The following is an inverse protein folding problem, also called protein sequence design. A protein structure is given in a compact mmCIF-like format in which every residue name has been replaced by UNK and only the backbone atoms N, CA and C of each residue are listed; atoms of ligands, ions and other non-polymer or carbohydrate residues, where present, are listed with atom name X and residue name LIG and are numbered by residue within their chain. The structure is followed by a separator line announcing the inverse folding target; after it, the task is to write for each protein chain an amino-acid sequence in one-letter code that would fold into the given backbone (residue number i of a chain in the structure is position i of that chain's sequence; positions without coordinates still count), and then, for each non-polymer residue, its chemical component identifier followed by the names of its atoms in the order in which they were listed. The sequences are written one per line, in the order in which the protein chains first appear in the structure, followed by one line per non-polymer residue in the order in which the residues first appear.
data_IF_571590939253
#
_entry.id   IF_571590939253
#
_cell.length_a   1.000
_cell.length_b   1.000
_cell.length_c   1.000
_cell.angle_alpha   90.00
_cell.angle_beta   90.00
_cell.angle_gamma   90.00
#
_symmetry.space_group_name_H-M   'P 1'
#
loop_
_entity.id
_entity.type
_entity.pdbx_description
1 polymer ?
#
# COMPACT_ATOMS: atom_id res chain seq x y z
N UNK A 1 59.36 -14.18 41.22
CA UNK A 1 58.79 -15.20 41.51
C UNK A 1 60.09 -16.47 40.98
N UNK A 2 60.59 -16.69 42.15
CA UNK A 2 60.97 -17.98 41.41
C UNK A 2 60.64 -19.21 41.84
N UNK A 3 61.10 -20.38 40.76
CA UNK A 3 60.55 -21.66 40.57
C UNK A 3 61.71 -22.45 40.28
N UNK A 4 61.96 -23.65 41.55
CA UNK A 4 62.75 -24.79 41.88
C UNK A 4 62.29 -26.12 41.70
N UNK A 5 62.36 -26.95 40.88
CA UNK A 5 61.94 -28.38 41.00
C UNK A 5 62.82 -28.99 41.91
N UNK A 6 62.66 -29.98 43.24
CA UNK A 6 63.49 -30.54 43.88
C UNK A 6 62.74 -31.88 44.46
N UNK A 7 63.50 -32.18 45.34
CA UNK A 7 63.35 -33.79 45.81
C UNK A 7 61.95 -33.42 47.23
N UNK A 8 61.17 -33.53 47.88
CA UNK A 8 60.54 -33.01 49.08
C UNK A 8 60.34 -34.81 49.59
N UNK A 9 60.67 -35.21 50.86
CA UNK A 9 59.88 -36.21 51.42
C UNK A 9 59.63 -37.58 50.68
N UNK A 10 61.22 -37.95 49.85
CA UNK A 10 60.50 -38.89 48.81
C UNK A 10 59.81 -38.93 47.43
N UNK A 11 59.07 -37.46 47.53
CA UNK A 11 58.19 -36.90 46.03
C UNK A 11 59.47 -36.49 45.26
N UNK A 12 59.98 -37.19 44.21
CA UNK A 12 60.47 -36.43 42.75
C UNK A 12 59.73 -35.75 42.37
N UNK A 13 60.39 -34.52 41.65
CA UNK A 13 59.23 -33.59 40.52
C UNK A 13 58.69 -32.76 40.99
N UNK A 14 58.64 -32.31 42.69
CA UNK A 14 57.71 -30.93 42.99
C UNK A 14 58.44 -30.07 42.92
N UNK A 15 57.64 -29.14 42.12
CA UNK A 15 57.90 -27.74 41.81
C UNK A 15 57.22 -26.53 42.51
N UNK A 16 58.41 -26.47 43.44
CA UNK A 16 58.54 -25.18 44.28
C UNK A 16 58.11 -24.09 44.41
N UNK A 17 57.58 -23.18 44.22
CA UNK A 17 57.38 -21.62 43.92
C UNK A 17 57.45 -20.59 44.99
N UNK A 18 58.07 -19.83 44.82
CA UNK A 18 57.80 -18.52 45.96
C UNK A 18 57.60 -17.30 45.11
N UNK A 19 56.12 -16.83 45.97
CA UNK A 19 56.02 -15.74 45.29
C UNK A 19 56.38 -14.52 46.00
N UNK A 20 56.70 -13.16 45.54
CA UNK A 20 57.37 -12.13 45.93
C UNK A 20 56.72 -11.42 47.15
N UNK A 21 55.89 -11.58 46.95
CA UNK A 21 55.10 -11.49 48.30
C UNK A 21 54.99 -12.86 49.75
N UNK A 22 56.40 -13.91 49.32
CA UNK A 22 56.57 -14.73 50.90
C UNK A 22 55.62 -15.91 50.70
N UNK A 23 54.52 -16.00 49.67
CA UNK A 23 54.06 -17.39 49.59
C UNK A 23 54.91 -18.31 48.98
N UNK A 24 54.93 -19.41 49.69
CA UNK A 24 56.04 -20.57 49.29
C UNK A 24 54.51 -22.31 49.11
N UNK A 25 54.77 -22.15 47.74
CA UNK A 25 53.93 -22.92 47.51
C UNK A 25 54.47 -24.54 46.82
N UNK A 26 54.71 -25.51 47.40
CA UNK A 26 54.88 -26.58 46.74
C UNK A 26 53.87 -27.68 45.97
N UNK A 27 53.93 -27.69 44.35
CA UNK A 27 52.47 -28.23 43.55
C UNK A 27 53.18 -29.33 42.90
N UNK A 28 52.39 -30.07 42.70
CA UNK A 28 52.28 -31.22 41.40
C UNK A 28 51.33 -31.62 40.14
N UNK A 29 51.97 -31.56 38.83
CA UNK A 29 50.97 -31.38 37.82
C UNK A 29 50.13 -32.25 38.02
N UNK A 30 48.39 -32.29 38.66
CA UNK A 30 47.32 -33.66 38.68
C UNK A 30 47.47 -33.75 36.48
N UNK A 31 46.90 -35.02 36.53
CA UNK A 31 46.94 -35.01 35.03
C UNK A 31 45.44 -35.83 35.18
N UNK A 32 44.45 -35.59 36.03
CA UNK A 32 43.09 -35.81 36.03
C UNK A 32 41.97 -34.83 35.60
N UNK A 33 41.65 -34.84 34.05
CA UNK A 33 41.19 -34.26 33.90
C UNK A 33 39.20 -33.97 34.30
N UNK A 34 39.59 -32.74 34.61
CA UNK A 34 38.11 -32.05 34.98
C UNK A 34 36.95 -32.04 34.05
N UNK A 35 36.15 -33.15 33.69
CA UNK A 35 35.26 -33.61 33.57
C UNK A 35 34.13 -32.90 33.84
N UNK A 36 33.40 -31.14 33.07
CA UNK A 36 32.13 -30.90 33.24
C UNK A 36 30.76 -31.87 33.51
N UNK A 37 30.14 -32.41 34.66
CA UNK A 37 29.57 -32.91 34.95
C UNK A 37 28.73 -32.33 35.76
N UNK A 38 27.36 -32.13 35.64
CA UNK A 38 26.48 -30.81 36.19
C UNK A 38 26.50 -31.69 37.25
N UNK A 39 26.73 -30.65 38.61
CA UNK A 39 26.58 -31.13 39.86
C UNK A 39 25.04 -31.86 39.99
N UNK A 40 25.26 -33.03 40.79
CA UNK A 40 24.40 -33.98 41.27
C UNK A 40 22.98 -32.69 41.94
N UNK A 41 22.38 -32.12 41.36
CA UNK A 41 21.37 -30.83 42.50
C UNK A 41 20.57 -32.25 43.25
N UNK A 42 21.27 -32.19 44.78
CA UNK A 42 19.97 -32.57 45.54
C UNK A 42 19.09 -31.61 45.45
N UNK A 43 17.43 -32.03 45.14
CA UNK A 43 16.11 -31.81 44.91
C UNK A 43 15.91 -30.14 45.11
N UNK A 44 15.77 -29.62 44.02
CA UNK A 44 15.44 -28.58 43.95
C UNK A 44 14.25 -29.37 43.26
N UNK A 45 13.03 -29.44 44.00
CA UNK A 45 11.68 -29.90 44.22
C UNK A 45 11.17 -28.68 42.87
N UNK A 46 10.82 -29.38 41.95
CA UNK A 46 10.28 -29.25 40.94
C UNK A 46 8.76 -29.50 40.81
N UNK A 47 7.96 -28.40 41.00
CA UNK A 47 6.37 -28.44 40.83
C UNK A 47 6.10 -29.09 39.78
N UNK A 48 6.08 -30.10 40.43
CA UNK A 48 5.40 -31.10 38.56
C UNK A 48 3.62 -30.92 38.49
N UNK A 49 2.87 -30.32 39.75
CA UNK A 49 1.67 -30.13 39.42
C UNK A 49 1.53 -29.33 38.87
N UNK A 50 2.11 -28.07 38.97
CA UNK A 50 2.10 -26.82 38.32
C UNK A 50 2.38 -26.62 37.15
N UNK A 51 3.42 -27.45 36.86
CA UNK A 51 4.28 -27.50 35.37
C UNK A 51 3.13 -28.35 34.44
N UNK A 52 2.49 -29.56 35.04
CA UNK A 52 1.55 -30.59 34.25
C UNK A 52 -0.12 -29.48 33.86
N UNK A 53 -0.20 -28.68 34.95
CA UNK A 53 -1.48 -27.78 34.98
C UNK A 53 -1.12 -26.86 33.48
N UNK A 54 -0.24 -26.14 34.12
CA UNK A 54 0.86 -24.81 32.90
C UNK A 54 0.88 -25.92 31.08
N UNK A 55 1.76 -27.18 30.93
CA UNK A 55 1.68 -27.71 30.31
C UNK A 55 0.03 -28.39 29.34
N UNK A 56 -1.32 -28.67 30.47
CA UNK A 56 -2.11 -29.35 29.81
C UNK A 56 -2.99 -27.75 29.43
N UNK A 57 -3.04 -26.86 29.90
CA UNK A 57 -3.55 -24.80 29.09
C UNK A 57 -2.50 -25.24 27.41
N UNK A 58 -1.62 -24.79 28.04
CA UNK A 58 -0.86 -24.67 26.14
C UNK A 58 -1.20 -25.70 25.42
N UNK A 59 -1.50 -26.99 26.12
CA UNK A 59 -1.36 -28.27 25.24
C UNK A 59 -3.29 -27.56 24.21
N UNK A 60 -3.96 -27.20 25.47
CA UNK A 60 -5.37 -26.65 25.39
C UNK A 60 -5.19 -25.55 24.04
N UNK A 61 -4.91 -24.60 24.31
CA UNK A 61 -4.42 -23.12 23.54
C UNK A 61 -3.58 -23.94 21.82
N UNK A 62 -2.78 -24.89 22.26
CA UNK A 62 -2.25 -25.13 20.75
C UNK A 62 -3.52 -26.39 20.15
N UNK A 63 -4.01 -26.98 20.80
CA UNK A 63 -5.49 -27.83 20.05
C UNK A 63 -6.32 -27.04 19.25
N UNK A 64 -6.59 -25.71 20.27
CA UNK A 64 -7.89 -24.91 19.29
C UNK A 64 -7.80 -23.94 18.73
N UNK A 65 -5.96 -23.60 18.71
CA UNK A 65 -5.80 -22.75 17.24
C UNK A 65 -5.34 -23.48 16.18
N UNK A 66 -4.92 -24.94 16.59
CA UNK A 66 -4.43 -25.87 15.64
C UNK A 66 -6.17 -26.41 14.90
N UNK A 67 -7.20 -26.38 15.34
CA UNK A 67 -8.23 -27.30 15.03
C UNK A 67 -8.86 -26.33 13.99
N UNK A 68 -8.98 -24.71 14.50
CA UNK A 68 -9.98 -23.18 13.45
C UNK A 68 -8.43 -23.15 12.52
N UNK A 69 -9.10 -23.87 11.15
CA UNK A 69 -7.99 -23.63 9.96
C UNK A 69 -7.74 -22.15 10.49
N UNK A 70 -8.69 -21.10 10.16
CA UNK A 70 -8.55 -19.70 10.56
C UNK A 70 -7.98 -19.20 11.90
N UNK A 71 -7.25 -18.45 11.79
CA UNK A 71 -6.48 -17.83 12.83
C UNK A 71 -6.56 -16.92 13.78
N UNK A 72 -8.33 -17.00 13.84
CA UNK A 72 -8.58 -15.96 14.85
C UNK A 72 -10.07 -16.62 15.60
N UNK A 73 -9.93 -16.92 16.65
CA UNK A 73 -10.89 -17.74 17.52
C UNK A 73 -12.41 -16.75 17.36
N UNK A 74 -13.47 -17.61 17.20
CA UNK A 74 -14.68 -17.13 17.10
C UNK A 74 -15.08 -16.14 18.09
N UNK A 75 -14.34 -15.99 19.03
CA UNK A 75 -15.26 -14.78 20.17
C UNK A 75 -14.74 -13.69 19.71
N UNK A 76 -14.06 -13.19 18.75
CA UNK A 76 -13.10 -11.92 17.74
C UNK A 76 -14.16 -11.70 16.37
N UNK A 77 -15.36 -12.35 16.90
CA UNK A 77 -16.55 -11.58 15.76
C UNK A 77 -16.66 -10.89 15.94
N UNK A 78 -17.10 -9.69 16.97
CA UNK A 78 -16.96 -8.27 16.98
C UNK A 78 -15.61 -7.37 17.22
N UNK A 79 -15.34 -6.62 15.86
CA UNK A 79 -14.29 -5.88 15.80
C UNK A 79 -13.93 -4.70 16.85
N UNK A 80 -12.96 -5.03 17.22
CA UNK A 80 -12.62 -4.36 18.25
C UNK A 80 -12.29 -2.22 18.32
N UNK A 81 -11.77 -2.44 16.94
CA UNK A 81 -11.69 -0.99 16.09
C UNK A 81 -12.70 -1.33 15.04
N UNK A 82 -13.77 -0.50 14.90
CA UNK A 82 -14.52 -0.10 13.36
C UNK A 82 -13.73 0.89 12.94
N UNK A 83 -13.70 0.58 11.79
CA UNK A 83 -13.02 1.80 10.96
C UNK A 83 -14.41 2.60 9.62
N UNK A 84 -15.02 3.76 9.40
CA UNK A 84 -16.17 4.16 8.82
C UNK A 84 -15.82 5.36 7.97
N UNK A 85 -16.07 5.39 6.67
CA UNK A 85 -15.62 6.57 5.51
C UNK A 85 -17.02 7.10 5.02
N UNK A 86 -17.25 7.94 4.97
CA UNK A 86 -18.23 8.94 5.05
C UNK A 86 -18.04 9.87 3.60
N UNK A 87 -18.23 9.74 2.51
CA UNK A 87 -17.83 10.55 1.03
C UNK A 87 -18.76 11.88 0.87
N UNK A 88 -18.40 12.94 0.97
CA UNK A 88 -19.35 14.07 0.41
C UNK A 88 -20.24 13.95 -1.16
N UNK A 89 -21.02 13.66 -0.63
CA UNK A 89 -22.32 13.44 -1.81
C UNK A 89 -22.00 15.00 -3.03
N UNK A 90 -21.55 15.58 -2.74
CA UNK A 90 -21.02 17.22 -3.46
C UNK A 90 -19.31 17.27 -3.45
N UNK A 91 -19.02 17.93 -4.40
CA UNK A 91 -17.27 18.60 -4.61
C UNK A 91 -17.64 19.46 -3.35
N UNK A 92 -15.80 19.81 -3.42
CA UNK A 92 -15.99 20.99 -2.50
C UNK A 92 -16.25 21.73 -2.92
N UNK A 93 -16.42 23.15 -2.57
CA UNK A 93 -17.54 24.44 -3.35
C UNK A 93 -15.74 25.40 -3.33
N UNK A 94 -14.23 25.07 -2.77
CA UNK A 94 -13.09 25.75 -2.71
C UNK A 94 -12.11 23.95 -3.10
N UNK A 95 -12.00 24.26 -4.01
CA UNK A 95 -10.39 22.68 -4.40
C UNK A 95 -9.72 22.68 -3.36
N UNK A 96 -9.07 21.64 -3.00
CA UNK A 96 -8.43 21.14 -1.98
C UNK A 96 -7.16 20.80 -2.35
N UNK A 97 -7.07 20.43 -4.14
CA UNK A 97 -6.11 19.62 -4.56
C UNK A 97 -4.54 20.68 -4.59
N UNK A 98 -4.01 19.84 -4.32
CA UNK A 98 -2.37 20.10 -4.26
C UNK A 98 -1.53 19.71 -4.99
N UNK A 99 -0.39 20.64 -5.52
CA UNK A 99 0.21 20.08 -6.48
C UNK A 99 -0.25 19.01 -7.70
N UNK A 100 -1.01 19.36 -8.11
CA UNK A 100 -1.97 18.96 -9.57
C UNK A 100 -1.29 19.44 -11.06
N UNK A 101 -1.02 18.25 -12.11
CA UNK A 101 -0.79 18.16 -13.06
C UNK A 101 -1.37 18.70 -14.21
N UNK A 102 -2.85 18.12 -13.60
CA UNK A 102 -3.74 18.06 -15.09
C UNK A 102 -4.20 19.61 -15.58
N UNK A 103 -4.41 19.14 -16.73
CA UNK A 103 -4.45 20.73 -17.52
C UNK A 103 -5.56 21.38 -17.67
N UNK A 104 -6.61 20.62 -17.29
CA UNK A 104 -8.02 21.53 -16.90
C UNK A 104 -7.88 23.11 -16.03
N UNK A 105 -8.65 23.98 -16.06
CA UNK A 105 -8.46 25.14 -15.05
C UNK A 105 -8.76 24.83 -13.80
N UNK A 106 -9.40 23.47 -13.12
CA UNK A 106 -9.52 23.86 -12.27
C UNK A 106 -9.62 22.24 -11.68
N UNK A 107 -8.69 21.96 -10.79
CA UNK A 107 -9.13 20.21 -10.41
C UNK A 107 -10.25 20.17 -9.49
N UNK A 108 -11.50 19.63 -9.39
CA UNK A 108 -12.08 19.28 -8.21
C UNK A 108 -11.49 18.44 -7.28
N UNK A 109 -12.35 18.80 -5.87
CA UNK A 109 -11.64 17.87 -4.68
C UNK A 109 -13.27 17.22 -4.54
N UNK A 110 -13.47 16.00 -3.23
CA UNK A 110 -13.84 15.71 -2.75
C UNK A 110 -13.37 15.26 -1.09
N UNK A 111 -14.49 15.84 -0.29
CA UNK A 111 -14.30 16.14 1.13
C UNK A 111 -14.60 14.35 1.22
N UNK A 112 -13.58 13.64 2.12
CA UNK A 112 -14.14 11.97 2.73
C UNK A 112 -13.62 12.46 4.59
N UNK A 113 -14.41 11.91 5.02
CA UNK A 113 -14.52 12.03 6.56
C UNK A 113 -14.35 10.72 7.38
N UNK A 114 -13.36 10.15 7.22
CA UNK A 114 -13.37 8.91 8.28
C UNK A 114 -13.87 8.74 10.30
N UNK A 115 -14.21 7.96 10.14
CA UNK A 115 -14.33 7.58 11.39
C UNK A 115 -14.26 6.31 12.05
N UNK A 116 -13.03 6.83 13.82
CA UNK A 116 -12.04 5.86 14.13
C UNK A 116 -13.18 5.50 15.49
N UNK A 117 -14.15 4.62 15.49
CA UNK A 117 -14.49 4.02 16.77
C UNK A 117 -13.46 2.66 17.47
N UNK A 118 -13.75 3.16 18.84
CA UNK A 118 -12.42 2.08 19.59
C UNK A 118 -13.65 1.27 20.46
N UNK A 119 -13.88 -0.11 20.75
CA UNK A 119 -14.04 -0.44 21.75
C UNK A 119 -13.58 -1.19 23.08
N UNK A 120 -12.30 -1.05 22.72
CA UNK A 120 -11.00 -1.63 23.56
C UNK A 120 -10.16 -0.99 23.84
N UNK A 121 -8.97 -0.41 24.85
CA UNK A 121 -8.17 0.40 24.71
C UNK A 121 -6.55 0.12 23.48
N UNK A 122 -7.06 0.67 22.55
CA UNK A 122 -6.19 0.68 21.24
C UNK A 122 -5.17 1.57 21.12
N UNK A 123 -3.88 0.78 21.53
CA UNK A 123 -1.88 1.64 21.97
C UNK A 123 -1.61 2.18 20.12
N UNK A 124 -1.62 3.49 20.37
CA UNK A 124 -0.50 3.75 19.26
C UNK A 124 -1.35 3.82 17.64
N UNK A 125 -3.11 3.50 17.66
CA UNK A 125 -3.61 3.94 16.45
C UNK A 125 -2.96 4.61 15.09
N UNK A 126 -3.10 4.18 13.94
CA UNK A 126 -2.02 4.84 12.72
C UNK A 126 -3.22 4.77 12.00
N UNK A 127 -3.72 5.66 11.21
CA UNK A 127 -4.59 5.23 9.88
C UNK A 127 -3.68 5.81 8.91
N UNK A 128 -3.86 5.11 7.72
CA UNK A 128 -3.41 5.12 6.52
C UNK A 128 -4.24 4.69 5.37
N UNK A 129 -4.21 5.86 4.58
CA UNK A 129 -5.41 6.52 3.53
C UNK A 129 -4.95 6.10 2.12
N UNK A 130 -5.52 5.41 1.64
CA UNK A 130 -4.57 4.71 0.11
C UNK A 130 -6.23 4.73 -1.17
N UNK A 131 -5.05 5.77 -1.90
CA UNK A 131 -6.29 5.60 -3.43
C UNK A 131 -4.95 5.35 -4.10
N UNK A 132 -5.37 4.66 -5.37
CA UNK A 132 -4.68 4.54 -6.04
C UNK A 132 -4.13 5.84 -7.34
N UNK A 133 -2.99 5.71 -7.71
CA UNK A 133 -2.38 7.01 -8.62
C UNK A 133 -3.39 6.70 -9.87
N UNK A 134 -3.83 7.66 -10.69
CA UNK A 134 -3.50 9.37 -10.37
C UNK A 134 -4.43 9.91 -9.69
N UNK A 135 -4.81 9.59 -8.66
CA UNK A 135 -5.66 10.23 -7.51
C UNK A 135 -4.72 10.49 -6.35
N UNK A 136 -4.99 11.57 -5.85
CA UNK A 136 -4.13 11.82 -4.26
C UNK A 136 -5.29 12.21 -3.20
N UNK A 137 -4.60 12.67 -1.99
CA UNK A 137 -5.04 12.71 -0.84
C UNK A 137 -4.36 13.80 -0.23
N UNK A 138 -5.00 15.04 0.24
CA UNK A 138 -4.09 16.10 1.08
C UNK A 138 -3.58 15.35 2.23
N UNK A 139 -3.82 14.44 2.97
CA UNK A 139 -3.01 13.65 3.51
C UNK A 139 -3.54 12.39 3.85
N UNK A 140 -2.38 11.67 3.54
CA UNK A 140 -2.34 10.15 3.90
C UNK A 140 -2.53 9.09 4.71
N UNK A 141 -1.76 9.91 5.66
CA UNK A 141 -1.64 9.17 7.14
C UNK A 141 -1.63 10.18 8.38
N UNK A 142 -2.57 9.73 9.41
CA UNK A 142 -3.04 10.07 10.80
C UNK A 142 -2.28 9.20 11.45
N UNK A 143 -1.59 10.05 12.78
CA UNK A 143 -1.20 8.79 14.11
C UNK A 143 -2.04 9.96 15.03
N UNK A 144 -2.39 8.92 15.79
CA UNK A 144 -3.38 9.36 17.10
C UNK A 144 -2.69 8.77 18.36
N UNK A 145 -3.39 9.61 19.35
CA UNK A 145 -2.97 8.92 20.49
C UNK A 145 -3.52 7.20 21.23
N UNK A 146 -3.23 7.09 22.26
CA UNK A 146 -4.02 5.96 22.78
C UNK A 146 -5.65 6.30 22.77
N UNK A 147 -6.55 5.65 21.88
CA UNK A 147 -7.98 5.12 22.27
C UNK A 147 -8.31 5.05 23.29
N UNK A 148 -9.26 5.43 23.91
CA UNK A 148 -10.10 4.77 25.14
C UNK A 148 -11.07 3.46 24.72
N UNK A 149 -11.57 3.00 25.90
CA UNK A 149 -12.91 2.08 25.12
C UNK A 149 -14.02 2.91 25.02
N UNK A 150 -14.73 2.96 24.05
CA UNK A 150 -16.44 4.05 23.46
C UNK A 150 -15.34 5.14 22.78
N UNK A 151 -14.23 5.40 22.85
CA UNK A 151 -13.66 6.76 22.23
C UNK A 151 -14.44 6.60 21.05
N UNK A 152 -14.24 7.83 20.02
CA UNK A 152 -14.58 7.83 18.88
C UNK A 152 -13.62 9.01 18.20
N UNK A 153 -12.71 9.29 16.95
CA UNK A 153 -11.83 10.24 16.03
C UNK A 153 -12.29 10.21 15.04
N UNK A 154 -12.74 11.17 14.69
CA UNK A 154 -12.55 11.58 13.16
C UNK A 154 -11.74 12.84 12.61
N UNK A 155 -11.32 12.31 11.52
CA UNK A 155 -10.13 12.61 10.41
C UNK A 155 -11.22 13.52 9.34
N UNK A 156 -10.93 14.43 8.57
CA UNK A 156 -11.21 15.04 7.40
C UNK A 156 -10.25 14.98 6.17
N UNK A 157 -10.47 14.58 4.95
CA UNK A 157 -9.41 14.74 3.85
C UNK A 157 -10.15 14.80 2.74
N UNK A 158 -9.13 15.14 1.86
CA UNK A 158 -10.19 15.67 0.70
C UNK A 158 -9.25 14.86 -0.40
N UNK A 159 -9.90 14.58 -1.26
CA UNK A 159 -9.66 13.52 -2.64
C UNK A 159 -9.30 14.47 -3.73
N UNK A 160 -8.44 13.80 -4.62
CA UNK A 160 -8.57 15.00 -6.25
C UNK A 160 -7.68 14.03 -7.23
N UNK A 161 -7.82 14.53 -7.91
CA UNK A 161 -6.75 14.11 -9.72
C UNK A 161 -5.72 14.98 -9.46
N UNK A 162 -4.58 13.88 -9.38
CA UNK A 162 -2.95 14.37 -9.38
C UNK A 162 -2.53 14.66 -10.79
N UNK A 163 -2.11 13.42 -11.53
CA UNK A 163 -1.93 13.26 -12.55
C UNK A 163 -3.02 13.78 -14.00
N UNK A 164 -2.41 13.73 -15.07
CA UNK A 164 -3.44 14.30 -16.10
C UNK A 164 -3.72 12.87 -16.87
N UNK A 165 -4.09 11.71 -16.08
CA UNK A 165 -4.65 10.79 -16.81
C UNK A 165 -5.55 10.10 -15.87
N UNK A 166 -6.45 9.10 -16.97
CA UNK A 166 -7.56 8.80 -16.25
C UNK A 166 -7.45 7.78 -15.13
N UNK A 167 -8.00 7.55 -14.16
CA UNK A 167 -7.76 6.63 -13.13
C UNK A 167 -8.37 5.22 -13.29
N UNK A 168 -7.80 4.11 -13.18
CA UNK A 168 -8.36 3.14 -13.62
C UNK A 168 -9.25 2.35 -12.39
N UNK A 169 -9.28 3.11 -11.15
CA UNK A 169 -10.55 2.58 -10.32
C UNK A 169 -10.92 4.23 -9.34
N UNK A 170 -12.44 4.48 -8.96
CA UNK A 170 -12.69 5.24 -7.90
C UNK A 170 -13.20 5.17 -6.86
N UNK A 171 -12.19 3.97 -6.33
CA UNK A 171 -12.36 3.84 -4.58
C UNK A 171 -11.20 4.26 -4.09
N UNK A 172 -11.57 4.11 -2.64
CA UNK A 172 -10.06 4.09 -1.82
C UNK A 172 -9.91 3.32 -0.36
N UNK A 173 -9.26 3.24 0.04
CA UNK A 173 -9.30 2.27 1.54
C UNK A 173 -8.70 2.73 2.29
N UNK A 174 -9.17 2.82 3.77
CA UNK A 174 -8.58 3.41 4.96
C UNK A 174 -7.96 1.61 5.63
N UNK A 175 -7.04 1.84 6.16
CA UNK A 175 -6.34 0.90 7.17
C UNK A 175 -5.88 1.74 8.36
N UNK A 176 -6.55 1.16 9.38
CA UNK A 176 -5.99 1.60 10.86
C UNK A 176 -5.45 0.13 11.44
N UNK A 177 -4.00 0.91 11.58
CA UNK A 177 -3.08 -0.23 12.78
C UNK A 177 -3.29 -0.01 14.31
N UNK A 178 -3.30 -0.81 15.16
CA UNK A 178 -2.99 -0.35 16.24
C UNK A 178 -2.80 -1.46 17.20
N UNK A 179 -2.15 -1.26 18.49
CA UNK A 179 -1.90 -2.83 18.98
C UNK A 179 -3.20 -2.59 20.34
N UNK A 180 -3.28 -3.65 20.89
CA UNK A 180 -4.34 -4.15 21.76
C UNK A 180 -3.29 -4.33 23.26
N UNK A 181 -3.50 -3.89 24.24
CA UNK A 181 -2.69 -3.70 25.37
C UNK A 181 -2.05 -5.00 25.99
N UNK A 182 -2.32 -6.40 25.43
CA UNK A 182 -1.43 -7.56 24.90
C UNK A 182 -0.19 -7.59 24.65
N UNK A 183 0.04 -6.38 23.60
CA UNK A 183 1.44 -6.32 22.66
C UNK A 183 0.75 -6.25 21.44
N UNK A 184 -0.55 -7.09 21.18
CA UNK A 184 -0.75 -7.76 19.42
C UNK A 184 -0.88 -6.63 18.97
N UNK A 185 -0.12 -6.70 17.40
CA UNK A 185 -0.64 -5.28 16.44
C UNK A 185 -2.12 -6.35 15.70
N UNK A 186 -2.98 -5.16 15.74
CA UNK A 186 -4.13 -5.38 14.56
C UNK A 186 -4.19 -4.58 13.66
N UNK A 187 -5.20 -5.06 12.74
CA UNK A 187 -5.59 -3.64 11.45
C UNK A 187 -6.77 -4.07 11.12
N UNK A 188 -7.81 -2.73 11.13
CA UNK A 188 -9.00 -2.65 10.76
C UNK A 188 -9.20 -1.66 9.08
N UNK A 189 -9.57 -2.40 8.31
CA UNK A 189 -9.83 -1.76 7.06
C UNK A 189 -11.32 -1.54 6.29
N UNK A 190 -11.46 -0.06 5.88
CA UNK A 190 -12.74 0.26 5.63
C UNK A 190 -12.23 0.84 3.78
N UNK A 191 -13.24 0.14 3.28
CA UNK A 191 -13.19 1.06 1.68
C UNK A 191 -14.51 1.28 1.54
N UNK A 192 -14.04 2.61 0.58
CA UNK A 192 -15.17 3.93 -0.05
C UNK A 192 -14.84 3.97 -1.27
N UNK A 193 -16.42 4.56 -1.77
CA UNK A 193 -16.56 5.02 -2.90
C UNK A 193 -16.35 6.23 -3.39
N UNK A 194 -15.77 6.92 -4.39
CA UNK A 194 -15.47 8.57 -5.20
C UNK A 194 -16.55 8.11 -6.10
N UNK A 195 -16.93 9.97 -5.75
CA UNK A 195 -18.43 10.14 -6.96
C UNK A 195 -17.34 10.13 -8.59
N UNK A 196 -17.97 9.94 -9.39
CA UNK A 196 -17.18 9.93 -10.94
C UNK A 196 -17.60 11.63 -11.46
N UNK A 197 -18.08 12.69 -11.00
CA UNK A 197 -17.95 13.97 -11.16
C UNK A 197 -16.22 14.09 -10.43
N UNK A 198 -15.54 13.43 -9.81
CA UNK A 198 -14.48 13.90 -9.63
C UNK A 198 -13.37 14.28 -10.68
N UNK A 199 -14.04 13.11 -11.74
CA UNK A 199 -12.77 12.78 -12.83
C UNK A 199 -13.46 13.54 -14.20
N UNK A 200 -14.68 13.71 -14.22
CA UNK A 200 -15.89 13.93 -15.24
C UNK A 200 -16.25 15.34 -15.29
N UNK A 201 -16.97 15.89 -16.08
CA UNK A 201 -18.16 17.02 -15.97
C UNK A 201 -18.95 16.66 -17.27
N UNK A 202 -20.12 17.01 -17.53
CA UNK A 202 -21.46 16.60 -18.08
C UNK A 202 -20.95 17.46 -19.26
N UNK A 203 -20.99 17.06 -20.82
CA UNK A 203 -20.53 17.81 -21.98
C UNK A 203 -21.43 17.35 -22.94
N UNK A 204 -21.79 17.74 -24.13
CA UNK A 204 -22.39 17.14 -25.21
C UNK A 204 -22.41 16.29 -25.87
N UNK A 205 -22.95 15.02 -26.18
CA UNK A 205 -22.49 13.64 -26.76
C UNK A 205 -22.24 13.63 -27.59
N UNK A 206 -21.78 13.16 -27.84
CA UNK A 206 -20.74 12.61 -29.13
C UNK A 206 -21.60 11.94 -29.97
N UNK A 207 -22.14 12.26 -31.76
CA UNK A 207 -22.62 11.22 -32.14
C UNK A 207 -22.11 10.13 -32.91
N UNK A 208 -20.67 10.22 -32.98
CA UNK A 208 -19.44 8.89 -33.48
C UNK A 208 -18.86 9.41 -32.74
N UNK A 209 -17.76 7.66 -32.69
CA UNK A 209 -16.60 7.32 -31.83
C UNK A 209 -16.07 6.19 -32.21
N UNK A 210 -14.78 5.97 -32.21
CA UNK A 210 -13.91 4.78 -32.52
C UNK A 210 -14.24 3.67 -32.17
N UNK A 211 -14.93 3.27 -30.24
CA UNK A 211 -14.93 2.05 -29.53
C UNK A 211 -15.84 2.43 -28.99
N UNK A 212 -17.03 1.15 -29.37
CA UNK A 212 -18.15 0.99 -29.24
C UNK A 212 -18.23 -0.40 -27.83
N UNK A 213 -19.09 0.12 -26.70
CA UNK A 213 -19.17 -1.19 -25.83
C UNK A 213 -21.15 -1.03 -25.67
N UNK A 214 -21.66 -2.21 -25.88
CA UNK A 214 -22.84 -1.98 -25.64
C UNK A 214 -23.35 -3.24 -24.50
N UNK A 215 -24.13 -3.19 -23.74
CA UNK A 215 -24.37 -4.05 -22.88
C UNK A 215 -25.79 -3.39 -22.44
N UNK A 216 -26.25 -5.19 -22.46
CA UNK A 216 -27.40 -5.96 -22.45
C UNK A 216 -28.15 -5.69 -21.16
N UNK A 217 -28.95 -5.84 -20.92
CA UNK A 217 -29.62 -6.03 -19.00
C UNK A 217 -31.05 -6.75 -19.17
N UNK A 218 -31.65 -7.59 -18.53
CA UNK A 218 -32.96 -8.46 -18.29
C UNK A 218 -33.86 -7.66 -17.86
N UNK A 219 -34.17 -6.68 -17.39
CA UNK A 219 -35.01 -5.72 -17.11
C UNK A 219 -35.11 -4.45 -18.29
N UNK A 220 -36.23 -3.47 -17.97
CA UNK A 220 -36.04 -2.37 -18.99
C UNK A 220 -35.56 -1.42 -18.80
N UNK A 221 -34.92 -0.34 -20.10
CA UNK A 221 -34.39 0.19 -19.85
C UNK A 221 -34.80 1.89 -18.61
N UNK A 222 -33.93 2.01 -17.86
CA UNK A 222 -34.56 3.36 -16.81
C UNK A 222 -33.83 4.39 -17.82
N UNK A 223 -34.19 5.66 -17.33
CA UNK A 223 -33.86 7.19 -18.20
C UNK A 223 -33.11 7.54 -17.39
N UNK A 224 -32.00 8.12 -18.31
CA UNK A 224 -30.24 8.67 -17.86
C UNK A 224 -30.50 9.48 -16.77
N UNK A 225 -31.47 10.15 -16.85
CA UNK A 225 -31.75 11.36 -15.87
C UNK A 225 -32.24 11.33 -14.50
N UNK A 226 -32.61 9.69 -14.29
CA UNK A 226 -32.40 9.02 -13.04
C UNK A 226 -31.65 8.58 -12.80
N UNK A 227 -30.94 7.17 -13.41
CA UNK A 227 -29.42 7.65 -13.26
C UNK A 227 -28.30 8.14 -12.72
N UNK A 228 -28.07 9.21 -13.53
CA UNK A 228 -26.95 10.04 -13.91
C UNK A 228 -27.90 11.61 -13.11
N UNK A 229 -28.49 11.98 -11.93
CA UNK A 229 -28.69 13.05 -12.06
C UNK A 229 -27.94 14.21 -12.16
N UNK A 230 -26.58 13.77 -11.73
CA UNK A 230 -25.52 14.54 -11.27
C UNK A 230 -24.72 15.12 -12.95
N UNK A 231 -25.41 14.38 -13.90
CA UNK A 231 -24.66 15.00 -15.10
C UNK A 231 -26.09 15.35 -16.19
N UNK A 232 -26.82 15.88 -15.66
CA UNK A 232 -28.38 16.51 -16.39
C UNK A 232 -28.32 18.16 -16.56
N UNK A 233 -28.08 18.65 -17.66
CA UNK A 233 -28.33 19.85 -17.28
C UNK A 233 -29.66 20.05 -17.22
N UNK A 234 -30.16 21.27 -16.36
CA UNK A 234 -31.61 21.27 -16.44
C UNK A 234 -32.44 22.05 -17.20
N UNK A 235 -31.67 22.14 -18.38
CA UNK A 235 -32.32 23.05 -19.45
C UNK A 235 -32.59 22.28 -20.40
N UNK A 236 -32.54 21.16 -20.87
CA UNK A 236 -33.07 19.66 -21.18
C UNK A 236 -34.04 19.10 -20.79
N UNK A 237 -35.56 19.19 -21.43
CA UNK A 237 -36.39 18.42 -20.94
C UNK A 237 -36.00 16.82 -20.85
N UNK A 238 -37.18 16.47 -19.57
CA UNK A 238 -37.29 15.08 -19.19
C UNK A 238 -36.84 13.83 -20.26
N UNK A 239 -36.09 13.96 -21.33
CA UNK A 239 -35.96 12.99 -21.75
C UNK A 239 -34.65 13.03 -23.10
N UNK A 240 -33.31 13.20 -22.32
CA UNK A 240 -31.88 12.78 -22.35
C UNK A 240 -31.60 10.92 -22.64
N UNK A 241 -31.65 10.62 -24.02
CA UNK A 241 -31.20 9.82 -23.95
C UNK A 241 -30.28 8.85 -24.13
N UNK A 242 -29.12 10.31 -24.35
CA UNK A 242 -27.46 10.25 -24.49
C UNK A 242 -26.98 11.40 -23.75
N UNK A 243 -26.16 10.68 -22.94
CA UNK A 243 -25.51 11.88 -21.91
C UNK A 243 -24.18 11.71 -22.77
N UNK A 244 -22.91 12.89 -22.13
CA UNK A 244 -22.00 13.03 -22.81
C UNK A 244 -20.74 13.17 -21.50
N UNK A 245 -20.16 12.37 -21.34
CA UNK A 245 -18.83 12.71 -20.19
C UNK A 245 -17.38 13.48 -20.39
N UNK A 246 -17.19 14.62 -20.26
CA UNK A 246 -15.62 15.17 -20.45
C UNK A 246 -15.06 14.74 -19.40
N UNK A 247 -14.21 14.27 -19.47
CA UNK A 247 -12.96 13.79 -18.28
C UNK A 247 -12.38 15.20 -18.08
N UNK A 248 -11.21 15.66 -17.15
CA UNK A 248 -10.69 16.23 -16.61
C UNK A 248 -9.23 16.10 -17.75
N UNK A 249 -8.93 14.72 -18.22
CA UNK A 249 -8.20 14.42 -19.24
C UNK A 249 -7.73 15.45 -20.58
N UNK A 250 -9.28 15.44 -20.76
CA UNK A 250 -9.70 16.01 -21.79
C UNK A 250 -10.60 15.11 -22.91
N UNK A 251 -10.64 13.89 -23.04
CA UNK A 251 -11.42 13.01 -23.52
C UNK A 251 -12.95 12.77 -23.52
N UNK A 252 -13.92 12.59 -24.38
CA UNK A 252 -15.10 12.35 -24.04
C UNK A 252 -15.78 10.70 -24.15
N UNK A 253 -16.43 10.63 -23.51
CA UNK A 253 -17.06 9.69 -23.52
C UNK A 253 -19.08 9.59 -23.45
N UNK A 254 -19.64 9.31 -24.55
CA UNK A 254 -20.98 8.89 -24.46
C UNK A 254 -21.75 8.07 -24.57
N UNK A 255 -22.87 8.15 -23.31
CA UNK A 255 -23.51 7.04 -22.98
C UNK A 255 -24.73 7.14 -23.36
N UNK A 256 -25.47 5.94 -24.30
CA UNK A 256 -26.66 6.28 -24.70
C UNK A 256 -27.38 4.94 -24.49
N UNK A 257 -28.90 5.28 -23.96
CA UNK A 257 -30.00 4.51 -23.54
C UNK A 257 -31.02 4.31 -24.29
N UNK A 258 -31.24 2.68 -25.14
CA UNK A 258 -32.00 2.61 -25.66
C UNK A 258 -33.42 2.88 -25.17
N UNK A 259 -34.45 3.29 -26.10
CA UNK A 259 -36.22 3.59 -25.65
C UNK A 259 -36.27 2.04 -26.04
N UNK A 260 -36.14 1.40 -26.95
CA UNK A 260 -37.05 -0.06 -27.86
C UNK A 260 -36.23 -0.91 -26.79
N UNK A 261 -34.94 -0.73 -26.73
CA UNK A 261 -34.28 -2.42 -26.39
C UNK A 261 -33.57 -1.87 -25.05
N UNK A 262 -33.08 -3.07 -24.61
CA UNK A 262 -32.97 -3.61 -22.89
C UNK A 262 -31.36 -2.55 -22.88
N UNK A 263 -30.98 -1.81 -23.89
CA UNK A 263 -29.52 -1.85 -23.56
C UNK A 263 -28.67 -0.80 -23.73
N UNK A 264 -27.93 -0.42 -23.09
CA UNK A 264 -26.90 0.73 -23.17
C UNK A 264 -25.56 0.85 -24.05
N UNK A 265 -25.71 1.60 -24.55
CA UNK A 265 -23.69 1.80 -25.53
C UNK A 265 -23.33 2.57 -25.01
N UNK A 266 -22.04 2.40 -24.90
CA UNK A 266 -20.96 3.35 -24.28
C UNK A 266 -20.26 3.42 -25.57
N UNK A 267 -19.76 5.31 -26.00
CA UNK A 267 -18.94 5.46 -27.25
C UNK A 267 -17.78 6.13 -26.64
N UNK A 268 -16.52 5.57 -26.87
CA UNK A 268 -15.54 6.92 -26.89
C UNK A 268 -14.29 6.73 -27.85
N UNK A 269 -13.57 7.76 -28.27
CA UNK A 269 -12.11 7.94 -29.37
C UNK A 269 -11.35 7.05 -28.44
N UNK A 270 -11.07 6.81 -26.91
CA UNK A 270 -10.01 6.04 -26.40
C UNK A 270 -10.74 5.05 -25.42
N UNK A 271 -10.33 3.88 -26.07
CA UNK A 271 -10.61 2.36 -25.31
C UNK A 271 -10.54 2.23 -23.62
N UNK A 272 -9.83 2.90 -23.09
CA UNK A 272 -9.80 2.99 -21.64
C UNK A 272 -11.11 3.83 -21.06
N UNK A 273 -11.10 5.08 -21.42
CA UNK A 273 -11.98 5.83 -20.95
C UNK A 273 -13.58 5.26 -20.67
N UNK A 274 -13.55 4.20 -21.61
CA UNK A 274 -14.98 3.25 -21.81
C UNK A 274 -15.36 2.68 -20.52
N UNK A 275 -13.82 2.51 -19.56
CA UNK A 275 -14.19 1.66 -18.44
C UNK A 275 -14.90 2.49 -17.08
N UNK A 276 -14.84 3.14 -16.89
CA UNK A 276 -15.14 3.91 -15.43
C UNK A 276 -16.52 4.53 -15.50
N UNK A 277 -17.06 4.93 -16.97
CA UNK A 277 -18.51 4.90 -17.01
C UNK A 277 -18.91 4.01 -17.62
N UNK A 278 -18.66 2.50 -18.10
CA UNK A 278 -19.07 1.17 -17.83
C UNK A 278 -19.19 0.98 -16.30
N UNK A 279 -18.86 0.83 -15.26
CA UNK A 279 -18.23 0.33 -13.74
C UNK A 279 -19.69 1.18 -13.21
N UNK A 280 -19.16 2.27 -13.21
CA UNK A 280 -20.41 3.31 -12.79
C UNK A 280 -21.89 3.21 -13.27
N UNK A 281 -22.19 2.68 -14.65
CA UNK A 281 -23.52 2.32 -14.74
C UNK A 281 -23.80 1.48 -14.77
N UNK A 282 -23.00 0.07 -14.58
CA UNK A 282 -23.43 -1.21 -13.54
C UNK A 282 -23.90 -0.92 -12.38
N UNK A 283 -23.22 -0.14 -11.80
CA UNK A 283 -22.96 -0.15 -10.44
C UNK A 283 -24.26 0.62 -10.07
N UNK A 284 -24.68 1.99 -10.44
CA UNK A 284 -26.01 2.35 -10.04
C UNK A 284 -27.45 2.16 -10.87
N UNK A 285 -27.50 1.37 -11.94
CA UNK A 285 -28.46 0.19 -11.73
C UNK A 285 -28.57 -0.85 -10.85
N UNK A 286 -28.01 -1.42 -10.83
CA UNK A 286 -27.35 -2.48 -9.93
C UNK A 286 -27.96 -1.99 -8.40
N UNK A 287 -27.77 -0.51 -7.87
CA UNK A 287 -28.52 -0.23 -6.71
C UNK A 287 -29.72 0.16 -6.84
N UNK A 288 -30.04 0.56 -7.98
CA UNK A 288 -31.35 0.82 -8.47
C UNK A 288 -32.72 0.17 -8.06
N UNK A 289 -32.05 -1.36 -8.99
CA UNK A 289 -32.69 -2.39 -8.95
C UNK A 289 -33.00 -3.11 -7.67
N UNK A 290 -31.94 -2.77 -6.77
CA UNK A 290 -32.03 -3.70 -5.25
C UNK A 290 -32.64 -2.77 -4.45
N UNK A 291 -32.48 -1.25 -4.79
CA UNK A 291 -34.03 -0.16 -3.72
C UNK A 291 -34.75 -0.71 -4.26
N UNK A 292 -35.42 -1.28 -5.47
CA UNK A 292 -36.43 -2.04 -6.12
C UNK A 292 -37.00 -3.02 -5.58
N UNK A 293 -36.46 -3.90 -5.13
CA UNK A 293 -36.01 -4.86 -4.17
C UNK A 293 -36.46 -6.15 -5.52
N UNK A 294 -35.40 -6.02 -6.90
CA UNK A 294 -35.39 -6.76 -8.25
C UNK A 294 -33.69 -7.63 -7.82
N UNK A 295 -34.29 -8.54 -7.24
CA UNK A 295 -32.85 -9.46 -6.98
C UNK A 295 -32.31 -10.41 -8.28
N UNK A 296 -32.75 -10.37 -9.34
CA UNK A 296 -32.84 -11.06 -10.67
C UNK A 296 -32.12 -10.34 -11.39
N UNK A 297 -31.45 -8.82 -11.34
CA UNK A 297 -31.44 -7.98 -12.49
C UNK A 297 -29.55 -8.49 -12.33
N UNK A 298 -29.71 -8.53 -13.78
CA UNK A 298 -28.13 -8.91 -14.67
C UNK A 298 -27.55 -7.93 -15.72
N UNK A 299 -26.54 -7.86 -16.24
CA UNK A 299 -25.77 -6.84 -16.71
C UNK A 299 -25.24 -8.11 -17.58
N UNK A 300 -25.25 -7.95 -19.26
CA UNK A 300 -24.56 -9.40 -19.91
C UNK A 300 -24.00 -8.08 -21.21
N UNK A 301 -23.06 -8.81 -21.89
CA UNK A 301 -22.14 -8.26 -22.97
C UNK A 301 -22.12 -9.24 -23.93
N UNK A 302 -23.04 -8.74 -25.21
CA UNK A 302 -22.85 -9.90 -26.45
C UNK A 302 -22.28 -9.72 -27.60
N UNK A 303 -21.49 -8.96 -27.28
CA UNK A 303 -20.14 -8.39 -28.66
C UNK A 303 -19.39 -9.15 -28.59
N UNK A 304 -18.16 -8.82 -29.22
CA UNK A 304 -16.52 -9.19 -29.37
C UNK A 304 -15.92 -8.50 -28.44
N UNK A 305 -15.31 -9.23 -27.40
CA UNK A 305 -14.29 -8.55 -26.75
C UNK A 305 -13.25 -7.60 -27.51
N UNK A 306 -12.96 -6.29 -27.36
CA UNK A 306 -11.75 -5.47 -28.41
C UNK A 306 -10.22 -6.58 -27.79
N UNK A 307 -10.25 -7.48 -28.11
CA UNK A 307 -9.09 -8.12 -27.73
C UNK A 307 -7.66 -7.77 -28.53
N UNK A 308 -8.00 -6.83 -29.75
CA UNK A 308 -6.75 -6.26 -30.97
C UNK A 308 -6.33 -5.65 -30.33
N UNK A 309 -7.18 -3.83 -29.57
CA UNK A 309 -6.62 -2.85 -28.98
C UNK A 309 -6.13 -3.08 -28.11
N UNK A 310 -6.65 -4.28 -27.22
CA UNK A 310 -6.28 -4.48 -25.84
C UNK A 310 -4.58 -5.04 -26.00
N UNK A 311 -4.50 -5.69 -27.24
CA UNK A 311 -3.13 -6.31 -27.25
C UNK A 311 -2.33 -5.57 -27.81
N UNK A 312 -2.41 -4.25 -28.88
CA UNK A 312 -1.80 -3.15 -28.65
C UNK A 312 -1.27 -2.12 -27.89
N UNK A 313 -2.28 -2.31 -26.76
CA UNK A 313 -1.81 -1.45 -25.23
C UNK A 313 -0.52 -2.25 -24.66
N UNK A 314 -1.01 -3.77 -24.78
CA UNK A 314 0.11 -4.27 -24.37
C UNK A 314 1.49 -4.34 -24.55
N UNK A 315 1.77 -4.36 -26.14
CA UNK A 315 2.65 -4.04 -26.81
C UNK A 315 3.43 -2.68 -26.85
N UNK A 316 2.73 -2.06 -26.55
CA UNK A 316 3.11 -0.53 -26.43
C UNK A 316 3.75 -0.69 -24.94
N UNK A 317 3.04 -0.99 -23.99
CA UNK A 317 3.47 -0.65 -22.44
C UNK A 317 4.29 -1.86 -22.62
N UNK A 318 4.66 -2.80 -23.14
CA UNK A 318 5.95 -3.67 -23.22
C UNK A 318 7.41 -2.87 -23.78
N UNK A 319 6.95 -2.00 -25.39
CA UNK A 319 7.55 -1.66 -25.84
C UNK A 319 8.76 -0.55 -24.67
N UNK A 320 7.80 -0.01 -23.99
CA UNK A 320 7.71 1.08 -22.83
C UNK A 320 8.62 0.92 -21.95
N UNK A 321 8.47 -0.59 -21.09
CA UNK A 321 9.37 -1.07 -20.46
C UNK A 321 10.72 -1.70 -20.38
N UNK A 322 10.95 -2.26 -22.44
CA UNK A 322 12.00 -2.44 -22.44
C UNK A 322 12.92 -1.54 -22.63
N UNK A 323 12.41 0.10 -22.74
CA UNK A 323 13.05 1.24 -23.32
C UNK A 323 13.55 1.74 -22.21
N UNK A 324 12.74 1.66 -20.82
CA UNK A 324 13.17 2.24 -19.41
C UNK A 324 14.08 1.33 -18.85
N UNK A 325 14.15 -0.03 -19.34
CA UNK A 325 14.97 -0.98 -18.39
C UNK A 325 16.43 -0.74 -19.65
N UNK A 326 16.49 -0.53 -20.60
CA UNK A 326 17.78 0.10 -21.48
C UNK A 326 18.39 1.75 -21.18
N UNK A 327 17.41 2.54 -20.61
CA UNK A 327 17.56 3.78 -19.80
C UNK A 327 18.33 3.67 -18.85
N UNK A 328 18.01 2.78 -18.30
CA UNK A 328 18.63 2.14 -16.62
C UNK A 328 19.70 1.55 -16.66
N UNK A 329 20.16 0.79 -17.92
CA UNK A 329 21.32 0.08 -18.11
C UNK A 329 22.17 0.94 -18.32
N UNK A 330 21.64 2.29 -19.33
CA UNK A 330 22.84 3.56 -19.76
C UNK A 330 22.90 4.24 -18.70
N UNK A 331 21.98 4.85 -17.51
CA UNK A 331 22.48 5.45 -16.52
C UNK A 331 23.23 4.78 -15.65
N UNK A 332 22.97 3.73 -15.15
CA UNK A 332 23.95 2.87 -14.29
C UNK A 332 25.18 2.93 -14.60
N UNK A 333 26.21 2.83 -16.10
CA UNK A 333 27.15 2.29 -16.73
C UNK A 333 27.65 4.53 -16.85
N UNK A 334 26.78 5.37 -16.84
CA UNK A 334 27.41 6.79 -16.48
C UNK A 334 27.33 7.13 -14.88
N UNK A 335 26.89 6.60 -13.96
CA UNK A 335 27.34 6.62 -12.51
C UNK A 335 27.91 5.61 -12.30
N UNK A 336 28.44 4.76 -12.65
CA UNK A 336 29.63 4.28 -12.70
C UNK A 336 30.94 4.89 -12.78
N UNK A 337 30.90 5.50 -13.99
CA UNK A 337 31.79 6.56 -14.62
C UNK A 337 32.20 7.53 -13.87
N UNK A 338 31.02 8.28 -13.72
CA UNK A 338 30.64 9.07 -12.69
C UNK A 338 31.48 9.01 -11.23
N UNK A 339 30.79 8.36 -10.49
CA UNK A 339 31.73 7.78 -9.23
C UNK A 339 33.30 7.50 -9.10
N UNK A 340 33.43 6.91 -10.70
CA UNK A 340 35.06 6.31 -11.13
C UNK A 340 35.50 7.70 -10.98
N UNK A 341 35.30 8.68 -11.32
CA UNK A 341 35.93 10.31 -11.62
C UNK A 341 36.19 10.96 -10.87
N UNK A 342 34.73 10.60 -9.36
CA UNK A 342 34.64 11.22 -8.35
C UNK A 342 35.93 10.56 -7.30
N UNK A 343 36.04 9.59 -6.80
CA UNK A 343 37.23 8.71 -6.64
C UNK A 343 38.71 9.37 -6.79
N UNK A 344 38.57 9.49 -8.20
CA UNK A 344 40.04 9.91 -8.78
C UNK A 344 40.40 11.19 -8.35
N UNK A 345 39.71 12.45 -8.61
CA UNK A 345 39.57 13.63 -7.92
C UNK A 345 39.77 13.48 -6.30
N UNK A 346 38.78 12.84 -5.60
CA UNK A 346 39.01 12.73 -4.46
C UNK A 346 40.46 12.38 -3.98
N UNK A 347 41.08 11.29 -4.54
CA UNK A 347 42.41 10.90 -4.34
C UNK A 347 43.50 12.05 -4.28
N UNK A 348 43.40 12.84 -5.89
CA UNK A 348 43.67 14.10 -5.92
C UNK A 348 44.19 15.33 -4.73
N UNK A 349 42.23 15.55 -4.44
CA UNK A 349 42.48 16.26 -3.41
C UNK A 349 43.03 16.25 -2.66
N UNK A 350 43.11 14.79 -1.26
CA UNK A 350 43.99 14.14 -0.30
C UNK A 350 45.68 14.68 -0.61
N UNK A 351 45.95 14.40 -1.64
CA UNK A 351 47.45 14.50 -1.94
C UNK A 351 48.00 16.31 -1.80
N UNK A 352 49.12 15.73 -0.97
CA UNK A 352 49.34 16.88 -0.20
C UNK A 352 50.57 17.89 -1.68
N UNK A 353 51.05 17.33 -2.31
CA UNK A 353 51.10 17.65 -3.31
C UNK A 353 50.76 18.27 -4.57
N UNK A 354 50.63 19.40 -5.04
CA UNK A 354 49.85 19.80 -5.96
C UNK A 354 49.91 19.32 -7.23
N UNK A 355 49.49 18.17 -7.71
CA UNK A 355 49.44 17.51 -9.23
C UNK A 355 48.36 18.24 -9.97
N UNK A 356 48.53 18.54 -11.69
CA UNK A 356 47.52 19.05 -12.09
C UNK A 356 46.36 18.23 -12.09
N UNK A 357 44.85 18.76 -12.22
CA UNK A 357 43.89 17.83 -12.49
C UNK A 357 43.52 17.10 -13.54
N UNK A 358 44.29 17.48 -14.62
CA UNK A 358 44.58 16.75 -16.23
C UNK A 358 43.20 17.09 -16.85
N UNK A 359 42.20 17.86 -16.65
CA UNK A 359 40.53 18.19 -17.38
C UNK A 359 40.06 16.82 -16.73
N UNK A 360 39.97 16.35 -15.45
CA UNK A 360 38.88 15.63 -14.74
C UNK A 360 37.24 16.21 -14.18
N UNK A 361 37.83 17.89 -13.84
CA UNK A 361 37.07 18.86 -13.83
C UNK A 361 35.82 19.14 -14.60
N UNK A 362 36.08 18.99 -16.10
CA UNK A 362 35.61 19.15 -17.37
C UNK A 362 34.75 17.93 -17.75
N UNK A 363 35.26 17.17 -17.27
CA UNK A 363 34.88 15.42 -17.57
C UNK A 363 33.86 15.18 -16.55
N UNK A 364 33.77 15.65 -15.30
CA UNK A 364 33.42 15.78 -14.11
C UNK A 364 31.65 15.90 -14.65
N UNK A 365 32.16 17.30 -14.97
CA UNK A 365 30.69 18.03 -15.53
C UNK A 365 30.09 17.61 -16.71
N UNK A 366 31.15 17.39 -17.99
CA UNK A 366 30.20 16.53 -19.09
C UNK A 366 29.58 14.93 -18.38
N UNK A 367 30.07 14.38 -18.04
CA UNK A 367 29.63 12.70 -16.95
C UNK A 367 28.41 13.40 -16.13
N UNK A 368 28.26 14.55 -15.60
CA UNK A 368 26.90 15.17 -15.10
C UNK A 368 26.05 15.44 -15.38
N UNK A 369 26.61 15.80 -16.84
CA UNK A 369 24.73 16.62 -18.12
C UNK A 369 24.22 15.16 -18.55
N UNK A 370 25.39 14.29 -18.91
CA UNK A 370 24.98 13.16 -19.18
C UNK A 370 24.01 12.19 -18.24
N UNK A 371 24.39 12.28 -17.15
CA UNK A 371 23.58 11.35 -15.97
C UNK A 371 22.30 11.91 -15.40
N UNK A 372 21.97 13.55 -15.95
CA UNK A 372 20.67 14.29 -15.81
C UNK A 372 20.29 14.41 -17.27
N UNK A 373 20.57 13.91 -18.21
CA UNK A 373 19.71 14.19 -19.48
C UNK A 373 19.60 12.23 -20.36
N UNK A 374 19.97 11.66 -19.12
CA UNK A 374 19.01 10.13 -19.51
C UNK A 374 17.87 9.97 -18.03
#
# INVERSE_FOLDING_TARGET
MWAITTILRDLKGVIVTLSDDGHLQCSYLGTDPSLFQAPKVDSREINYEEMNAEMKELQKIIREATKTQDILPESEKQRDVTVTAEVSPNLDEESQAIDSEVKAGAVPSVTVKITIQSRVTAQKPNLAVCVQAPLAVTCDQFVFDDLEPDSSETVVLSVFLKENCSPSELEGTCMVSYNIPTGIPRVSQCSFSLPLKLVCFPAPPAKAANHKLTIDTNKPPISLVTIFPDFVDSSEGDQANALGFQFLTGSKTTLLASKTSQRYRIQSDELEDLWLVTKELVHRLEEHFKKSNCKDFACTFSGSIPLQEYFELIDRHFELRLNAEKYQELLSERAVQFRAIERRLLTRFKDKTPAPLQHLDTLLEGTFREVSAV
#
